data_IF_523716058120
#
_entry.id   IF_523716058120
#
_cell.length_a   1.000
_cell.length_b   1.000
_cell.length_c   1.000
_cell.angle_alpha   90.00
_cell.angle_beta   90.00
_cell.angle_gamma   90.00
#
_symmetry.space_group_name_H-M   'P 1'
#
loop_
_entity.id
_entity.type
_entity.pdbx_description
1 polymer ?
#
# COMPACT_ATOMS: atom_id res chain seq x y z
N UNK A 1 35.01 -77.21 26.41
CA UNK A 1 34.08 -77.52 25.22
C UNK A 1 33.56 -76.05 24.37
N UNK A 2 34.31 -75.78 23.23
CA UNK A 2 33.63 -74.76 22.92
C UNK A 2 33.80 -73.11 22.69
N UNK A 3 34.78 -72.60 22.24
CA UNK A 3 34.92 -71.10 22.39
C UNK A 3 34.10 -70.35 21.68
N UNK A 4 33.52 -69.04 22.34
CA UNK A 4 32.63 -68.48 21.63
C UNK A 4 33.52 -67.30 20.98
N UNK A 5 33.24 -67.16 19.40
CA UNK A 5 33.87 -66.20 18.55
C UNK A 5 33.44 -65.14 18.64
N UNK A 6 33.53 -63.65 19.18
CA UNK A 6 32.71 -62.62 18.82
C UNK A 6 33.04 -62.10 17.43
N UNK A 7 31.74 -62.31 17.11
CA UNK A 7 31.57 -61.03 15.48
C UNK A 7 31.36 -59.68 15.86
N UNK A 8 32.73 -58.81 15.59
CA UNK A 8 32.60 -57.20 15.37
C UNK A 8 31.86 -56.92 14.03
N UNK A 9 30.68 -56.62 14.08
CA UNK A 9 29.87 -55.89 12.88
C UNK A 9 30.26 -54.40 12.83
N UNK A 10 30.94 -54.32 12.02
CA UNK A 10 31.43 -52.34 11.77
C UNK A 10 30.73 -51.63 11.04
N UNK A 11 29.88 -51.15 11.89
CA UNK A 11 29.31 -49.94 10.97
C UNK A 11 29.58 -49.01 10.42
N UNK A 12 29.19 -49.02 8.83
CA UNK A 12 30.00 -47.08 7.92
C UNK A 12 29.34 -46.62 8.06
N UNK A 13 29.65 -45.51 8.89
CA UNK A 13 28.77 -44.50 8.89
C UNK A 13 28.90 -43.34 7.63
N UNK A 14 28.21 -43.62 6.81
CA UNK A 14 28.07 -43.01 5.44
C UNK A 14 27.74 -41.63 5.79
N UNK A 15 28.74 -40.56 5.41
CA UNK A 15 28.76 -38.93 5.29
C UNK A 15 27.61 -38.76 4.15
N UNK A 16 26.44 -38.04 4.20
CA UNK A 16 25.72 -37.82 3.98
C UNK A 16 25.91 -36.07 3.50
N UNK A 17 26.83 -35.79 2.56
CA UNK A 17 27.17 -34.61 1.94
C UNK A 17 25.67 -33.95 1.75
N UNK A 18 25.64 -32.87 2.57
CA UNK A 18 24.55 -32.12 2.29
C UNK A 18 24.69 -31.21 0.96
N UNK A 19 23.59 -31.04 0.21
CA UNK A 19 24.06 -30.66 -1.51
C UNK A 19 23.81 -29.08 -1.00
N UNK A 20 24.52 -28.43 -1.17
CA UNK A 20 24.48 -26.42 -1.42
C UNK A 20 23.39 -26.35 -2.37
N UNK A 21 22.34 -26.07 -1.94
CA UNK A 21 21.40 -25.77 -2.86
C UNK A 21 21.63 -24.30 -3.18
N UNK A 22 21.80 -23.54 -4.35
CA UNK A 22 22.06 -22.12 -5.18
C UNK A 22 20.76 -21.96 -4.88
N UNK A 23 20.88 -20.82 -3.85
CA UNK A 23 19.33 -20.41 -3.56
C UNK A 23 19.65 -19.10 -5.20
N UNK A 24 18.41 -19.39 -5.55
CA UNK A 24 17.85 -18.84 -7.04
C UNK A 24 17.89 -16.99 -6.68
N UNK A 25 19.15 -16.51 -7.58
CA UNK A 25 19.03 -15.04 -7.22
C UNK A 25 17.28 -14.68 -7.68
N UNK A 26 17.06 -13.98 -6.43
CA UNK A 26 15.66 -12.88 -6.05
C UNK A 26 16.09 -11.78 -7.36
N UNK A 27 14.95 -11.69 -7.82
CA UNK A 27 14.51 -10.93 -8.99
C UNK A 27 14.63 -9.43 -8.27
N UNK A 28 15.90 -8.24 -8.39
CA UNK A 28 15.79 -7.22 -8.02
C UNK A 28 14.29 -6.65 -7.25
N UNK A 29 14.18 -5.97 -6.35
CA UNK A 29 12.64 -5.39 -5.84
C UNK A 29 12.72 -4.15 -6.27
N UNK A 30 11.50 -3.55 -6.68
CA UNK A 30 11.41 -2.31 -7.14
C UNK A 30 11.83 -0.96 -5.67
N UNK A 31 11.64 -1.84 -4.30
CA UNK A 31 12.05 -1.46 -3.25
C UNK A 31 13.25 -0.79 -3.35
N UNK A 32 14.24 -1.88 -3.70
CA UNK A 32 15.36 -1.84 -3.99
C UNK A 32 15.94 -0.44 -4.99
N UNK A 33 15.44 -0.12 -5.88
CA UNK A 33 15.56 1.26 -5.94
C UNK A 33 16.55 2.40 -5.07
N UNK A 34 17.57 3.10 -5.03
CA UNK A 34 18.24 4.23 -4.70
C UNK A 34 17.27 4.90 -4.63
N UNK A 35 16.56 5.54 -2.83
CA UNK A 35 15.49 6.84 -3.12
C UNK A 35 16.32 8.03 -3.83
N UNK A 36 15.97 8.72 -4.53
CA UNK A 36 16.18 10.10 -5.10
C UNK A 36 15.85 10.81 -3.67
N UNK A 37 17.04 11.83 -3.61
CA UNK A 37 17.43 12.47 -2.53
C UNK A 37 16.21 13.28 -1.77
N UNK A 38 15.26 13.03 -0.76
CA UNK A 38 14.25 13.97 -0.19
C UNK A 38 14.20 14.98 -0.48
N UNK A 39 13.23 15.41 -1.30
CA UNK A 39 12.86 17.32 -1.36
C UNK A 39 13.34 17.36 0.34
N UNK A 40 13.69 18.60 0.65
CA UNK A 40 13.46 19.23 2.39
C UNK A 40 12.18 19.95 2.61
N UNK A 41 11.50 19.62 1.52
CA UNK A 41 9.41 19.94 1.66
C UNK A 41 8.85 18.91 2.76
N UNK A 42 9.05 19.47 3.97
CA UNK A 42 7.95 18.75 4.46
C UNK A 42 6.38 18.78 4.20
N UNK A 43 5.78 17.52 4.14
CA UNK A 43 4.26 17.87 3.46
C UNK A 43 3.07 18.61 4.02
N UNK A 44 3.82 19.02 5.26
CA UNK A 44 3.11 20.00 6.45
C UNK A 44 3.53 21.36 5.80
N UNK A 45 4.10 21.40 4.90
CA UNK A 45 3.93 23.17 4.63
C UNK A 45 3.19 23.05 3.28
N UNK A 46 2.47 22.38 2.88
CA UNK A 46 1.67 21.97 1.31
C UNK A 46 0.51 21.76 1.89
N UNK A 47 0.24 20.85 3.21
CA UNK A 47 -1.11 20.61 3.47
C UNK A 47 -1.86 21.70 4.37
N UNK A 48 -3.26 20.93 3.05
CA UNK A 48 -4.61 22.40 4.21
C UNK A 48 -4.54 21.70 5.54
N UNK A 49 -4.55 22.50 6.46
CA UNK A 49 -5.63 22.10 8.07
C UNK A 49 -6.22 21.06 8.18
N UNK A 50 -7.63 20.64 7.02
CA UNK A 50 -8.00 19.57 7.30
C UNK A 50 -7.74 18.42 6.92
N UNK A 51 -6.95 18.52 6.16
CA UNK A 51 -5.63 17.25 5.63
C UNK A 51 -4.89 16.50 6.64
N UNK A 52 -4.52 17.97 7.44
CA UNK A 52 -3.16 17.40 8.41
C UNK A 52 -4.32 16.40 9.31
N UNK A 53 -5.61 17.06 9.82
CA UNK A 53 -6.21 16.41 10.26
C UNK A 53 -6.73 15.27 10.10
N UNK A 54 -7.08 14.95 8.58
CA UNK A 54 -7.28 13.42 8.30
C UNK A 54 -5.96 12.44 8.51
N UNK A 55 -4.89 12.78 8.50
CA UNK A 55 -3.89 12.14 8.48
C UNK A 55 -3.50 12.15 10.03
N UNK A 56 -3.78 12.72 10.93
CA UNK A 56 -3.46 12.64 12.19
C UNK A 56 -4.38 11.94 13.10
N UNK A 57 -5.71 11.62 12.25
CA UNK A 57 -7.03 11.10 12.25
C UNK A 57 -7.46 9.07 11.79
N UNK A 58 -6.36 9.35 11.27
CA UNK A 58 -6.45 8.00 9.61
C UNK A 58 -6.35 6.42 10.67
N UNK A 59 -5.78 6.42 12.01
CA UNK A 59 -6.24 5.06 12.32
C UNK A 59 -7.70 5.22 13.15
N UNK A 60 -8.79 6.08 13.43
CA UNK A 60 -9.71 6.53 13.72
C UNK A 60 -10.57 6.08 12.95
N UNK A 61 -10.01 6.88 11.00
CA UNK A 61 -10.75 6.12 10.25
C UNK A 61 -11.12 4.47 9.83
N UNK A 62 -10.01 4.37 10.23
CA UNK A 62 -9.36 3.44 9.63
C UNK A 62 -10.28 2.16 10.84
N UNK A 63 -10.31 2.37 12.07
CA UNK A 63 -10.95 1.16 12.64
C UNK A 63 -13.02 1.73 12.68
N UNK A 64 -13.25 2.66 12.58
CA UNK A 64 -14.64 2.94 12.34
C UNK A 64 -15.41 2.14 10.69
N UNK A 65 -14.10 2.45 9.86
CA UNK A 65 -14.48 1.65 8.47
C UNK A 65 -14.59 -0.12 8.80
N UNK A 66 -13.30 -0.52 9.28
CA UNK A 66 -13.76 -1.72 9.39
C UNK A 66 -14.74 -2.24 10.34
N UNK A 67 -15.05 -1.77 11.28
CA UNK A 67 -16.26 -1.57 12.40
C UNK A 67 -18.02 -1.74 11.76
N UNK A 68 -17.55 -0.74 10.43
CA UNK A 68 -18.80 -0.38 9.81
C UNK A 68 -19.21 -1.72 8.85
N UNK A 69 -18.36 -1.82 7.90
CA UNK A 69 -17.96 -3.01 7.17
C UNK A 69 -18.59 -4.21 7.34
N UNK A 70 -17.63 -4.78 8.94
CA UNK A 70 -18.24 -5.93 9.66
C UNK A 70 -19.90 -5.59 9.61
N UNK A 71 -20.05 -5.20 11.07
CA UNK A 71 -21.61 -4.83 10.91
C UNK A 71 -22.76 -4.75 10.21
N UNK A 72 -21.90 -4.58 8.25
CA UNK A 72 -22.48 -4.37 7.65
C UNK A 72 -22.74 -6.27 6.62
N UNK A 73 -22.04 -7.18 7.23
CA UNK A 73 -22.03 -8.36 6.75
C UNK A 73 -20.52 -8.54 6.22
N UNK A 74 -19.74 -7.45 5.61
CA UNK A 74 -18.78 -7.52 5.05
C UNK A 74 -17.31 -8.27 5.98
N UNK A 75 -17.41 -8.81 6.56
CA UNK A 75 -16.08 -9.52 7.43
C UNK A 75 -15.38 -10.48 6.45
N UNK A 76 -16.28 -11.51 5.52
CA UNK A 76 -15.39 -11.97 4.85
C UNK A 76 -14.66 -11.25 3.96
N UNK A 77 -15.36 -10.28 3.18
CA UNK A 77 -14.68 -9.82 2.16
C UNK A 77 -13.58 -8.90 2.26
N UNK A 78 -13.52 -8.37 4.04
CA UNK A 78 -12.78 -7.56 4.62
C UNK A 78 -10.90 -8.91 4.83
N UNK A 79 -11.54 -10.21 5.51
CA UNK A 79 -10.23 -10.68 5.60
C UNK A 79 -9.74 -11.31 4.30
N UNK A 80 -10.38 -11.17 3.20
CA UNK A 80 -10.26 -12.14 2.11
C UNK A 80 -8.84 -11.16 1.35
N UNK A 81 -8.80 -9.42 1.86
CA UNK A 81 -7.73 -8.66 1.39
C UNK A 81 -6.91 -8.63 2.18
N UNK A 82 -6.59 -9.94 3.04
CA UNK A 82 -5.13 -9.72 4.14
C UNK A 82 -4.39 -8.74 4.75
N UNK A 83 -3.62 -8.29 4.26
CA UNK A 83 -2.28 -7.35 4.76
C UNK A 83 -2.38 -5.97 4.18
N UNK A 84 -3.93 -6.02 3.00
CA UNK A 84 -4.30 -4.69 2.34
C UNK A 84 -5.08 -4.19 3.32
N UNK A 85 -5.78 -4.73 4.26
CA UNK A 85 -6.77 -4.24 5.11
C UNK A 85 -5.92 -4.31 6.58
N UNK A 86 -4.90 -4.52 6.72
CA UNK A 86 -4.19 -4.89 8.11
C UNK A 86 -3.65 -3.48 9.03
N UNK A 87 -3.99 -2.96 9.47
CA UNK A 87 -3.85 -1.02 10.03
C UNK A 87 -2.65 -1.26 10.63
N UNK A 88 -1.69 -2.27 10.81
CA UNK A 88 -0.49 -2.36 11.25
C UNK A 88 0.63 -3.23 10.31
N UNK A 89 0.38 -3.05 8.88
CA UNK A 89 1.42 -3.88 7.89
C UNK A 89 2.58 -2.59 7.47
N UNK A 90 2.82 -1.61 7.54
CA UNK A 90 3.49 -0.94 7.28
C UNK A 90 4.79 -1.37 7.45
N UNK A 91 5.89 -1.62 6.70
CA UNK A 91 6.73 -1.70 6.34
C UNK A 91 7.85 -1.02 5.96
N UNK A 92 9.48 -0.80 7.18
CA UNK A 92 10.13 -0.15 6.75
C UNK A 92 10.18 0.20 5.29
N UNK A 93 11.22 1.48 4.82
CA UNK A 93 11.70 1.84 3.17
C UNK A 93 10.29 1.74 2.58
N UNK A 94 9.48 3.26 2.89
CA UNK A 94 8.18 3.00 2.43
C UNK A 94 8.14 3.52 0.52
N UNK A 95 9.65 3.97 0.28
CA UNK A 95 9.90 4.86 -0.99
C UNK A 95 8.73 4.29 -2.09
N UNK A 96 7.92 4.92 -2.72
CA UNK A 96 7.51 4.63 -3.77
C UNK A 96 7.96 4.93 -5.15
N UNK A 97 8.53 3.75 -5.88
CA UNK A 97 9.42 4.03 -6.96
C UNK A 97 8.79 4.31 -8.00
N UNK A 98 9.49 4.99 -8.91
CA UNK A 98 8.88 5.34 -10.30
C UNK A 98 8.72 4.44 -11.24
N UNK A 99 7.03 4.44 -11.91
CA UNK A 99 7.21 3.06 -12.59
C UNK A 99 5.68 3.22 -13.03
N UNK A 100 5.60 2.35 -14.09
CA UNK A 100 3.64 1.87 -14.02
C UNK A 100 3.23 0.81 -12.95
N UNK A 101 2.08 1.15 -12.58
CA UNK A 101 1.22 0.40 -11.59
C UNK A 101 -0.09 0.09 -11.95
N UNK A 102 -0.25 -1.61 -11.52
CA UNK A 102 -1.81 -1.71 -11.53
C UNK A 102 -2.08 -1.06 -9.65
N UNK A 103 -3.16 -0.74 -10.26
CA UNK A 103 -3.91 -0.04 -8.78
C UNK A 103 -5.53 -0.48 -8.83
N UNK A 104 -5.67 -0.72 -7.73
CA UNK A 104 -7.34 -1.12 -7.39
C UNK A 104 -7.78 -0.46 -6.18
N UNK A 105 -9.19 0.11 -6.16
CA UNK A 105 -9.50 0.66 -4.78
C UNK A 105 -10.31 -0.07 -4.02
N UNK A 106 -10.13 -0.22 -2.41
CA UNK A 106 -10.81 -1.07 -1.50
C UNK A 106 -11.62 -0.06 -1.04
N UNK A 107 -12.71 0.26 -1.16
CA UNK A 107 -13.89 1.33 -0.46
C UNK A 107 -14.10 0.78 0.83
N UNK A 108 -14.40 0.87 2.17
CA UNK A 108 -14.63 0.59 3.49
C UNK A 108 -15.53 1.00 4.21
N UNK A 109 -16.45 0.65 4.84
CA UNK A 109 -17.71 1.64 5.56
C UNK A 109 -18.10 2.62 4.67
N UNK A 110 -19.40 3.22 5.27
CA UNK A 110 -19.95 4.07 4.10
C UNK A 110 -20.28 5.23 4.88
N UNK A 111 -20.25 6.05 4.02
CA UNK A 111 -20.67 7.65 4.88
C UNK A 111 -21.42 8.45 3.64
N UNK A 112 -22.34 9.81 4.39
CA UNK A 112 -23.13 10.35 3.69
C UNK A 112 -23.88 9.59 3.20
N UNK A 113 -24.22 10.03 1.55
CA UNK A 113 -25.50 8.96 1.19
C UNK A 113 -25.22 7.91 0.88
N UNK A 114 -23.96 7.58 0.73
CA UNK A 114 -23.90 5.53 0.31
C UNK A 114 -24.40 4.75 1.63
N UNK A 115 -24.85 3.47 0.99
CA UNK A 115 -25.19 2.72 2.03
C UNK A 115 -24.05 1.49 1.78
N UNK A 116 -23.41 1.59 0.87
CA UNK A 116 -22.64 0.60 0.29
C UNK A 116 -21.39 -0.11 1.90
N UNK A 117 -21.38 -0.64 2.19
CA UNK A 117 -20.25 -1.01 3.56
C UNK A 117 -18.99 -1.60 3.22
N UNK A 118 -19.08 -2.43 2.19
CA UNK A 118 -17.75 -2.89 1.57
C UNK A 118 -18.09 -2.36 -0.03
N UNK A 119 -16.88 -2.40 -0.94
CA UNK A 119 -16.55 -2.40 -2.39
C UNK A 119 -15.46 -2.72 -2.68
N UNK A 120 -15.10 -3.30 -3.46
CA UNK A 120 -13.47 -4.20 -3.86
C UNK A 120 -13.83 -3.91 -5.61
N UNK A 121 -13.10 -2.75 -5.90
CA UNK A 121 -13.06 -2.47 -7.63
C UNK A 121 -11.79 -3.37 -8.28
N UNK A 122 -12.08 -3.29 -9.48
CA UNK A 122 -10.96 -4.29 -10.28
C UNK A 122 -9.79 -3.55 -10.28
N UNK A 123 -8.99 -4.00 -11.35
CA UNK A 123 -7.83 -2.89 -11.61
C UNK A 123 -7.87 -2.24 -12.63
N UNK A 124 -7.15 -1.04 -12.28
CA UNK A 124 -6.56 -0.02 -13.05
C UNK A 124 -5.00 0.25 -13.28
N UNK A 125 -5.20 1.40 -14.25
CA UNK A 125 -4.00 1.57 -14.45
C UNK A 125 -3.25 2.73 -13.67
N UNK A 126 -1.98 3.07 -12.91
CA UNK A 126 -1.31 4.05 -12.10
C UNK A 126 -0.01 4.48 -12.58
N UNK A 127 0.24 5.41 -12.68
CA UNK A 127 1.71 5.79 -13.03
C UNK A 127 2.40 6.46 -11.99
N UNK A 128 3.66 5.86 -11.46
CA UNK A 128 4.29 6.98 -10.63
C UNK A 128 5.50 7.57 -10.91
N UNK A 129 6.22 9.00 -11.45
CA UNK A 129 6.39 9.70 -11.98
C UNK A 129 7.74 10.20 -10.57
N UNK A 130 8.95 10.30 -10.85
CA UNK A 130 9.65 11.80 -10.34
C UNK A 130 9.46 12.87 -10.48
N UNK A 131 9.53 13.81 -9.59
CA UNK A 131 9.39 15.08 -9.69
C UNK A 131 10.37 15.75 -8.93
N UNK A 132 11.13 16.46 -9.55
CA UNK A 132 12.00 16.95 -8.81
C UNK A 132 12.06 17.06 -7.05
N UNK A 133 12.53 15.98 -6.73
CA UNK A 133 13.17 15.37 -5.40
C UNK A 133 11.75 14.38 -4.96
N UNK A 134 10.75 14.50 -5.32
CA UNK A 134 9.53 13.72 -5.02
C UNK A 134 9.00 12.93 -5.75
N UNK A 135 8.06 12.13 -5.69
CA UNK A 135 7.42 11.29 -6.64
C UNK A 135 5.76 12.17 -6.68
N UNK A 136 5.36 11.89 -8.31
CA UNK A 136 4.17 11.75 -8.05
C UNK A 136 2.97 10.35 -8.68
N UNK A 137 2.02 10.55 -7.73
CA UNK A 137 0.65 9.38 -8.59
C UNK A 137 0.03 9.74 -8.92
N UNK A 138 -0.53 9.14 -10.31
CA UNK A 138 -1.28 9.50 -11.08
C UNK A 138 -2.19 8.28 -11.31
N UNK A 139 -3.93 7.96 -11.04
CA UNK A 139 -4.14 7.03 -11.18
C UNK A 139 -4.57 7.27 -12.78
N UNK A 140 -4.63 6.45 -13.64
CA UNK A 140 -4.95 6.93 -15.48
C UNK A 140 -5.94 6.46 -16.13
N UNK A 141 -6.74 5.64 -15.11
CA UNK A 141 -8.14 4.85 -15.82
C UNK A 141 -9.37 4.85 -14.47
N UNK A 142 -10.25 5.00 -15.16
CA UNK A 142 -11.66 4.72 -14.02
C UNK A 142 -12.16 6.10 -14.08
N UNK A 143 -13.36 6.55 -13.22
CA UNK A 143 -14.47 7.80 -12.67
C UNK A 143 -13.63 8.24 -11.79
N UNK A 144 -13.12 7.59 -11.06
CA UNK A 144 -12.79 8.87 -9.47
C UNK A 144 -10.99 8.11 -10.29
N UNK A 145 -10.00 9.33 -9.92
CA UNK A 145 -8.55 9.42 -10.47
C UNK A 145 -7.91 10.12 -9.62
N UNK A 146 -7.20 9.89 -8.59
CA UNK A 146 -6.57 10.63 -7.90
C UNK A 146 -5.59 10.73 -8.24
N UNK A 147 -4.69 12.35 -8.71
CA UNK A 147 -3.52 12.68 -8.95
C UNK A 147 -3.01 13.62 -7.75
N UNK A 148 -1.61 13.46 -7.49
CA UNK A 148 -1.22 14.55 -6.26
C UNK A 148 0.51 13.60 -6.44
N UNK A 149 1.05 14.33 -4.70
CA UNK A 149 2.55 14.41 -4.95
C UNK A 149 2.46 13.19 -3.10
N UNK A 150 3.59 12.71 -3.54
CA UNK A 150 3.91 11.93 -2.61
C UNK A 150 5.39 12.00 -2.08
N UNK A 151 4.98 12.95 -0.36
CA UNK A 151 6.17 13.38 0.22
C UNK A 151 7.00 12.31 1.31
N UNK A 152 8.27 12.46 1.46
CA UNK A 152 8.55 11.73 2.62
C UNK A 152 7.93 12.60 4.19
N UNK A 153 7.55 11.19 4.98
CA UNK A 153 7.12 11.85 6.48
C UNK A 153 8.27 10.97 7.42
N UNK A 154 8.35 9.10 7.44
CA UNK A 154 9.21 8.62 8.30
C UNK A 154 9.34 7.21 7.66
N UNK A 155 10.13 6.33 8.59
CA UNK A 155 10.99 5.15 8.11
C UNK A 155 9.81 4.29 7.67
N UNK A 156 8.36 4.80 7.78
CA UNK A 156 7.60 3.32 7.40
C UNK A 156 6.74 4.03 6.57
N UNK A 157 6.37 4.81 6.36
CA UNK A 157 5.65 5.69 5.57
C UNK A 157 5.23 7.29 5.04
N UNK A 158 5.22 7.81 3.64
CA UNK A 158 5.10 8.77 2.46
C UNK A 158 3.57 9.29 2.92
N UNK A 159 3.81 10.23 2.79
CA UNK A 159 2.12 11.45 2.93
C UNK A 159 1.49 11.82 1.37
N UNK A 160 0.71 11.10 0.69
CA UNK A 160 -0.17 12.06 -0.67
C UNK A 160 -1.13 13.26 -0.40
N UNK A 161 -0.61 13.69 -1.05
CA UNK A 161 -1.50 15.33 -1.10
C UNK A 161 -1.88 15.54 -2.77
N UNK A 162 -3.36 15.25 -2.66
CA UNK A 162 -3.88 15.46 -4.07
C UNK A 162 -5.21 15.59 -4.50
N UNK A 163 -5.69 15.51 -5.56
CA UNK A 163 -6.53 16.15 -5.80
C UNK A 163 -7.69 14.77 -6.47
N UNK A 164 -8.75 14.89 -6.54
CA UNK A 164 -9.68 13.99 -6.95
C UNK A 164 -10.21 14.22 -8.51
N UNK A 165 -9.68 13.96 -9.63
CA UNK A 165 -10.67 13.87 -11.00
C UNK A 165 -11.43 12.63 -11.18
N UNK A 166 -12.63 13.21 -11.82
CA UNK A 166 -13.69 13.11 -11.82
C UNK A 166 -14.25 12.56 -13.51
N UNK A 167 -15.16 11.49 -14.15
CA UNK A 167 -15.48 11.40 -15.21
C UNK A 167 -14.45 11.54 -16.07
N UNK A 168 -14.55 12.25 -17.38
CA UNK A 168 -14.20 12.67 -18.50
C UNK A 168 -13.11 13.97 -18.13
N UNK A 169 -12.88 14.80 -17.36
CA UNK A 169 -11.90 15.66 -16.68
C UNK A 169 -10.99 15.44 -17.05
N UNK A 170 -9.79 15.91 -17.97
CA UNK A 170 -8.94 16.10 -18.41
C UNK A 170 -7.41 17.04 -17.62
N UNK A 171 -8.37 17.77 -17.03
CA UNK A 171 -7.41 18.60 -15.92
C UNK A 171 -8.08 18.91 -14.91
N UNK A 172 -6.85 18.63 -13.84
CA UNK A 172 -6.81 18.31 -12.33
C UNK A 172 -7.22 19.73 -11.88
N UNK A 173 -8.08 20.03 -10.91
CA UNK A 173 -8.02 21.35 -10.09
C UNK A 173 -6.96 21.11 -9.01
N UNK A 174 -5.86 22.41 -9.00
CA UNK A 174 -4.90 21.99 -7.93
C UNK A 174 -5.49 21.78 -6.71
N UNK A 175 -4.66 20.93 -5.89
CA UNK A 175 -4.75 20.78 -4.61
C UNK A 175 -4.86 22.29 -4.00
N UNK A 176 -5.74 22.45 -2.39
CA UNK A 176 -6.37 22.89 -1.81
C UNK A 176 -7.20 24.30 -2.44
N UNK A 177 -7.97 23.79 -3.70
CA UNK A 177 -8.42 24.82 -4.19
C UNK A 177 -10.00 24.64 -3.91
N UNK A 178 -9.96 23.31 -4.22
CA UNK A 178 -11.75 22.49 -3.61
C UNK A 178 -11.56 21.37 -2.99
N UNK A 179 -11.96 21.82 -1.35
CA UNK A 179 -12.36 21.26 -0.71
C UNK A 179 -12.76 19.99 -1.02
N UNK A 180 -13.72 19.40 -1.38
CA UNK A 180 -14.68 18.30 -1.84
C UNK A 180 -13.90 17.48 -2.88
N UNK A 181 -12.45 18.05 -3.48
CA UNK A 181 -11.65 16.97 -4.53
C UNK A 181 -10.32 16.71 -3.97
N UNK A 182 -10.12 17.30 -2.50
CA UNK A 182 -8.76 17.14 -2.20
C UNK A 182 -8.70 15.89 -1.20
N UNK A 183 -7.82 15.26 -1.23
CA UNK A 183 -7.13 13.86 -0.97
C UNK A 183 -6.15 14.41 -0.38
N UNK A 184 -5.54 13.81 0.92
CA UNK A 184 -4.37 13.39 1.97
C UNK A 184 -4.57 11.94 2.24
N UNK A 185 -3.94 11.10 1.90
CA UNK A 185 -3.34 10.02 2.47
C UNK A 185 -2.07 9.77 3.13
N UNK A 186 -1.74 8.28 3.14
CA UNK A 186 -0.23 7.57 3.82
C UNK A 186 -0.12 6.10 2.66
N UNK A 187 1.13 6.41 2.48
CA UNK A 187 1.49 5.63 1.45
C UNK A 187 2.54 4.51 2.10
N UNK A 188 2.08 3.78 2.28
CA UNK A 188 2.81 2.71 2.63
C UNK A 188 3.73 1.57 2.01
N UNK A 189 4.64 0.55 2.12
CA UNK A 189 4.81 -0.47 1.52
C UNK A 189 4.47 -2.11 2.76
N UNK A 190 3.75 -2.26 1.68
CA UNK A 190 3.32 -3.44 2.61
C UNK A 190 4.03 -5.17 2.23
N UNK A 191 4.40 -4.85 1.60
CA UNK A 191 5.63 -6.25 0.95
C UNK A 191 6.26 -5.94 -0.16
N UNK A 192 6.97 -6.54 -0.91
CA UNK A 192 8.32 -6.51 -1.71
C UNK A 192 8.09 -5.75 -2.96
N UNK A 193 7.07 -5.82 -3.38
CA UNK A 193 6.36 -5.06 -4.74
C UNK A 193 4.97 -4.95 -4.26
N UNK A 194 5.06 -4.41 -3.03
CA UNK A 194 2.97 -3.91 -3.26
C UNK A 194 2.85 -2.93 -1.95
N UNK A 195 2.40 -1.66 -2.14
CA UNK A 195 1.96 -0.77 -1.74
C UNK A 195 1.19 -0.46 -1.35
N UNK A 196 0.18 0.33 -0.32
CA UNK A 196 -0.69 0.97 -0.82
C UNK A 196 -1.32 2.15 0.24
N UNK A 197 -1.89 2.86 -0.81
CA UNK A 197 -2.22 4.56 -0.74
C UNK A 197 -3.39 4.07 0.02
N UNK A 198 -3.63 4.89 1.77
CA UNK A 198 -4.83 5.04 2.65
C UNK A 198 -5.02 6.55 2.47
N UNK A 199 -6.23 6.26 2.34
CA UNK A 199 -7.27 7.52 2.62
C UNK A 199 -8.00 7.72 3.31
N UNK A 200 -7.78 8.53 4.81
CA UNK A 200 -8.79 8.16 5.57
C UNK A 200 -9.69 9.53 5.37
N UNK A 201 -11.36 9.42 5.51
CA UNK A 201 -12.72 10.51 5.69
C UNK A 201 -12.19 10.75 4.06
N UNK A 202 -12.30 10.26 3.21
CA UNK A 202 -12.27 10.79 1.70
C UNK A 202 -13.93 11.54 1.72
N UNK A 203 -13.67 12.74 0.78
CA UNK A 203 -15.21 13.78 0.77
C UNK A 203 -16.33 12.73 0.25
N UNK A 204 -16.08 11.88 -0.42
CA UNK A 204 -17.28 10.90 -1.31
C UNK A 204 -17.35 9.14 -0.35
N UNK A 205 -18.85 8.75 -0.29
CA UNK A 205 -18.75 7.09 -0.61
C UNK A 205 -18.30 6.59 0.85
N UNK A 206 -16.96 6.58 1.36
CA UNK A 206 -16.94 5.92 1.95
C UNK A 206 -15.76 5.84 3.36
N UNK A 207 -15.70 5.84 4.67
CA UNK A 207 -15.03 5.89 5.90
C UNK A 207 -13.51 6.24 5.51
N UNK A 208 -13.15 5.19 4.67
CA UNK A 208 -11.82 4.77 3.96
C UNK A 208 -11.68 4.04 2.96
N UNK A 209 -10.75 4.48 1.92
CA UNK A 209 -10.90 4.11 0.87
C UNK A 209 -8.88 3.72 0.60
N UNK A 210 -8.86 2.49 0.07
CA UNK A 210 -7.44 1.89 0.25
C UNK A 210 -6.98 1.46 -1.15
N UNK A 211 -6.23 1.98 -2.04
CA UNK A 211 -5.38 2.07 -3.00
C UNK A 211 -4.36 1.01 -2.73
N UNK A 212 -4.73 0.08 -3.76
CA UNK A 212 -3.41 -1.04 -4.17
C UNK A 212 -2.55 -0.56 -4.76
N UNK A 213 -1.21 -0.54 -5.10
CA UNK A 213 -0.15 -0.21 -5.84
C UNK A 213 0.82 -1.48 -5.95
N UNK A 214 0.81 -2.05 -7.49
CA UNK A 214 1.11 -3.08 -7.72
C UNK A 214 2.12 -2.79 -8.77
N UNK A 215 3.85 -2.71 -9.28
CA UNK A 215 4.18 -2.49 -10.21
C UNK A 215 3.72 -3.66 -11.57
N UNK A 216 3.70 -2.68 -12.47
CA UNK A 216 3.88 -3.58 -13.90
C UNK A 216 4.89 -4.06 -14.15
N UNK A 217 4.94 -5.24 -14.77
CA UNK A 217 6.21 -5.95 -15.00
C UNK A 217 7.17 -5.06 -16.62
#
# INVERSE_FOLDING_TARGET
MRGRRSLISTIAFACVLGACGTVPAMPPSAADAVPAPAGDGSWRVTATDQDEARIRGWYTSWQNALADARAKGHGAEVEREGVLLQPNAALPNPHLPAGSYRCRTIKVGAQGRSTLGYVAYGWFRCQVSAEQGLSSLTKLTGSQRPVGLVFPDNLKRQIFLGTLVLGDETIPVSYGNDRLRDMAGIVERIGDNHWRLVLPAPAYESLLDVIELVPEA
#
